data_IF_601146596926
#
_entry.id   IF_601146596926
#
_cell.length_a   1.000
_cell.length_b   1.000
_cell.length_c   1.000
_cell.angle_alpha   90.00
_cell.angle_beta   90.00
_cell.angle_gamma   90.00
#
_symmetry.space_group_name_H-M   'P 1'
#
loop_
_entity.id
_entity.type
_entity.pdbx_description
1 polymer ?
#
# COMPACT_ATOMS: atom_id res chain seq x y z
N UNK A 1 -25.69 26.81 9.71
CA UNK A 1 -26.48 26.28 8.05
C UNK A 1 -26.18 24.95 7.82
N UNK A 2 -27.31 24.54 7.61
CA UNK A 2 -27.48 23.28 6.98
C UNK A 2 -27.07 23.20 6.14
N UNK A 3 -25.92 22.16 5.43
CA UNK A 3 -25.05 21.86 3.82
C UNK A 3 -26.51 21.42 2.86
N UNK A 4 -26.05 22.35 1.93
CA UNK A 4 -27.31 21.79 0.55
C UNK A 4 -26.72 20.32 0.61
N UNK A 5 -27.76 20.24 -0.14
CA UNK A 5 -27.80 18.72 -1.11
C UNK A 5 -26.83 18.77 -2.05
N UNK A 6 -25.88 18.16 -2.22
CA UNK A 6 -24.53 17.98 -2.87
C UNK A 6 -23.29 18.81 -2.46
N UNK A 7 -23.30 19.18 -1.07
CA UNK A 7 -22.05 19.41 -0.16
C UNK A 7 -21.40 18.01 -0.25
N UNK A 8 -22.09 16.83 0.20
CA UNK A 8 -21.02 16.22 0.28
C UNK A 8 -19.94 15.52 -0.28
N UNK A 9 -21.03 15.48 -1.86
CA UNK A 9 -19.79 14.52 -2.93
C UNK A 9 -18.86 16.12 -3.18
N UNK A 10 -19.20 16.94 -2.89
CA UNK A 10 -17.92 18.40 -3.23
C UNK A 10 -16.37 17.47 -2.68
N UNK A 11 -16.69 17.04 -1.24
CA UNK A 11 -15.69 17.08 -0.22
C UNK A 11 -15.67 15.54 0.25
N UNK A 12 -15.60 14.67 -0.79
CA UNK A 12 -14.71 13.48 -1.01
C UNK A 12 -13.47 13.37 -1.25
N UNK A 13 -12.96 12.85 0.10
CA UNK A 13 -11.19 12.90 0.45
C UNK A 13 -10.74 13.72 0.98
N UNK A 14 -11.72 14.93 2.31
CA UNK A 14 -10.98 15.20 3.32
C UNK A 14 -10.75 13.98 4.03
N UNK A 15 -10.88 13.34 4.46
CA UNK A 15 -11.05 12.57 5.55
C UNK A 15 -9.67 11.51 5.17
N UNK A 16 -9.24 11.53 3.78
CA UNK A 16 -8.33 10.49 3.24
C UNK A 16 -7.11 11.69 3.37
N UNK A 17 -7.24 13.18 3.00
CA UNK A 17 -6.20 14.14 3.25
C UNK A 17 -5.61 14.84 4.51
N UNK A 18 -6.85 14.66 5.63
CA UNK A 18 -6.73 14.77 6.40
C UNK A 18 -5.61 13.43 6.83
N UNK A 19 -5.94 12.56 7.01
CA UNK A 19 -5.23 11.40 7.43
C UNK A 19 -3.55 11.13 6.83
N UNK A 20 -3.63 11.70 5.24
CA UNK A 20 -2.16 11.87 5.19
C UNK A 20 -1.41 12.96 5.84
N UNK A 21 -1.96 14.36 5.97
CA UNK A 21 -1.22 15.56 6.36
C UNK A 21 -0.99 14.72 7.87
N UNK A 22 -1.81 14.34 8.71
CA UNK A 22 -1.07 13.94 9.96
C UNK A 22 -0.16 13.24 10.16
N UNK A 23 -0.63 11.80 9.04
CA UNK A 23 0.51 10.84 9.28
C UNK A 23 1.88 11.40 8.76
N UNK A 24 2.08 12.14 7.59
CA UNK A 24 3.02 13.10 7.31
C UNK A 24 4.01 13.53 8.48
N UNK A 25 3.27 14.66 9.19
CA UNK A 25 3.64 15.43 10.05
C UNK A 25 4.13 14.35 11.17
N UNK A 26 3.20 13.54 11.75
CA UNK A 26 4.05 12.68 12.31
C UNK A 26 5.29 11.56 12.10
N UNK A 27 4.94 10.89 11.06
CA UNK A 27 6.47 10.59 10.33
C UNK A 27 7.31 11.72 10.49
N UNK A 28 7.30 13.15 10.05
CA UNK A 28 8.65 13.81 10.09
C UNK A 28 8.79 14.21 11.57
N UNK A 29 8.76 13.57 12.38
CA UNK A 29 9.19 13.78 13.88
C UNK A 29 8.57 15.12 14.51
N UNK A 30 7.12 15.35 14.09
CA UNK A 30 6.49 16.51 14.85
C UNK A 30 7.06 16.32 16.28
N UNK A 31 6.69 15.38 16.90
CA UNK A 31 6.66 14.98 18.24
C UNK A 31 8.18 15.34 19.01
N UNK A 32 8.77 14.91 18.30
CA UNK A 32 10.25 14.47 18.47
C UNK A 32 11.35 15.31 18.73
N UNK A 33 11.07 15.87 17.39
CA UNK A 33 12.10 16.92 17.11
C UNK A 33 11.73 18.65 17.47
N UNK A 34 12.51 19.44 17.47
CA UNK A 34 11.97 20.92 17.70
C UNK A 34 11.60 21.36 16.45
N UNK A 35 11.01 22.48 16.56
CA UNK A 35 10.08 23.01 15.82
C UNK A 35 10.91 24.54 15.35
N UNK A 36 11.44 24.10 13.95
CA UNK A 36 11.99 25.55 13.35
C UNK A 36 11.27 26.06 12.91
N UNK A 37 11.65 27.25 12.56
CA UNK A 37 11.25 28.61 12.06
C UNK A 37 10.92 28.09 10.56
N UNK A 38 11.89 27.66 9.75
CA UNK A 38 11.89 27.23 8.62
C UNK A 38 10.90 25.43 8.08
N UNK A 39 10.37 25.45 8.82
CA UNK A 39 9.29 24.33 8.61
C UNK A 39 8.14 25.13 8.73
N UNK A 40 7.32 25.40 7.39
CA UNK A 40 6.21 26.20 7.60
C UNK A 40 4.48 25.83 8.10
N UNK A 41 4.47 26.53 7.84
CA UNK A 41 2.51 26.91 8.03
C UNK A 41 2.10 26.38 8.70
N UNK A 42 1.79 26.88 10.09
CA UNK A 42 0.91 27.30 11.25
C UNK A 42 0.24 28.72 11.14
N UNK A 43 -1.20 28.46 11.56
CA UNK A 43 -1.88 30.11 12.06
C UNK A 43 -1.31 30.08 14.05
N UNK A 44 -0.89 29.70 14.03
CA UNK A 44 -0.29 29.36 15.92
C UNK A 44 1.08 30.17 15.79
N UNK A 45 1.71 30.48 16.64
CA UNK A 45 2.64 31.50 16.55
C UNK A 45 3.76 30.05 17.39
N UNK A 46 5.16 29.85 16.66
CA UNK A 46 5.30 28.76 16.60
C UNK A 46 6.35 28.54 17.84
N UNK A 47 6.28 29.73 18.96
CA UNK A 47 6.97 29.97 20.28
C UNK A 47 5.82 28.74 20.93
N UNK A 48 4.36 28.50 21.03
CA UNK A 48 3.30 27.97 21.52
C UNK A 48 3.63 26.67 21.25
N UNK A 49 4.61 25.90 20.32
CA UNK A 49 4.14 24.61 19.84
C UNK A 49 5.97 23.99 20.33
N UNK A 50 6.84 24.55 20.90
CA UNK A 50 8.56 24.45 21.15
C UNK A 50 8.08 22.92 22.17
N UNK A 51 7.09 23.19 23.25
CA UNK A 51 7.18 21.90 24.07
C UNK A 51 6.65 20.64 23.64
N UNK A 52 6.85 19.55 23.95
CA UNK A 52 6.20 18.38 23.33
C UNK A 52 4.83 18.43 23.89
N UNK A 53 4.52 18.49 25.28
CA UNK A 53 2.80 18.67 25.56
C UNK A 53 1.83 19.66 24.85
N UNK A 54 2.40 20.89 24.72
CA UNK A 54 1.74 21.83 23.60
C UNK A 54 1.49 21.22 22.02
N UNK A 55 2.29 20.33 21.74
CA UNK A 55 2.45 19.72 20.27
C UNK A 55 1.30 18.34 21.19
N UNK A 56 1.42 18.07 21.70
CA UNK A 56 0.29 16.63 22.12
C UNK A 56 -0.77 17.58 22.26
N UNK A 57 -1.13 18.50 22.70
CA UNK A 57 -2.67 19.48 23.13
C UNK A 57 -2.81 19.78 21.37
N UNK A 58 -2.07 20.18 20.91
CA UNK A 58 -2.36 20.55 19.41
C UNK A 58 -3.17 19.36 18.87
N UNK A 59 -2.43 17.80 19.03
CA UNK A 59 -2.87 17.29 17.82
C UNK A 59 -4.37 16.35 18.95
N UNK A 60 -4.70 16.76 20.13
CA UNK A 60 -5.47 16.31 20.84
C UNK A 60 -6.96 16.80 19.70
N UNK A 61 -6.92 17.75 19.15
CA UNK A 61 -7.65 18.78 18.13
C UNK A 61 -8.26 17.24 16.98
N UNK A 62 -6.84 17.15 16.62
CA UNK A 62 -7.16 16.10 15.30
C UNK A 62 -7.63 14.71 16.22
N UNK A 63 -7.52 14.15 17.44
CA UNK A 63 -8.13 13.49 18.17
C UNK A 63 -10.06 13.15 18.23
N UNK A 64 -9.98 14.75 18.46
CA UNK A 64 -11.37 15.23 18.31
C UNK A 64 -11.92 15.38 17.31
N UNK A 65 -11.66 15.48 16.24
CA UNK A 65 -11.99 15.56 15.11
C UNK A 65 -11.94 13.84 14.34
N UNK A 66 -11.07 13.27 14.57
CA UNK A 66 -10.99 11.98 14.08
C UNK A 66 -12.39 11.15 14.47
N UNK A 67 -12.78 11.56 16.04
CA UNK A 67 -13.81 10.66 16.84
C UNK A 67 -15.22 11.41 16.48
N UNK A 68 -15.54 12.97 15.88
CA UNK A 68 -16.73 13.36 15.34
C UNK A 68 -16.73 12.89 13.85
N UNK A 69 -15.99 12.74 13.61
CA UNK A 69 -15.98 12.44 11.79
C UNK A 69 -16.34 10.64 11.46
N UNK A 70 -16.45 10.35 13.13
CA UNK A 70 -17.02 8.70 12.83
C UNK A 70 -18.47 8.57 12.29
N UNK A 71 -18.99 7.27 11.67
CA UNK A 71 -20.20 7.08 11.29
C UNK A 71 -20.95 6.54 12.26
N UNK A 72 -20.37 4.98 12.74
CA UNK A 72 -20.13 4.37 13.67
C UNK A 72 -19.19 3.44 13.95
N UNK A 73 -18.76 2.10 13.74
CA UNK A 73 -17.28 1.96 14.14
C UNK A 73 -16.52 2.18 12.78
N UNK A 74 -16.41 2.93 12.11
CA UNK A 74 -15.51 3.36 10.57
C UNK A 74 -15.99 4.46 10.68
N UNK A 75 -14.92 4.74 9.01
CA UNK A 75 -15.24 6.57 8.78
C UNK A 75 -15.73 6.04 7.10
N UNK A 76 -15.91 7.23 6.29
CA UNK A 76 -16.42 7.27 4.83
C UNK A 76 -15.44 8.35 4.79
N UNK A 77 -15.74 8.17 3.08
CA UNK A 77 -14.85 9.36 2.20
C UNK A 77 -15.10 10.44 2.77
N UNK A 78 -16.20 10.99 2.63
CA UNK A 78 -16.47 12.90 3.37
C UNK A 78 -16.42 12.80 4.55
N UNK A 79 -16.07 14.11 5.26
CA UNK A 79 -16.19 14.27 6.31
C UNK A 79 -17.78 14.25 7.24
N UNK A 80 -18.29 14.51 8.53
CA UNK A 80 -19.81 14.20 8.69
C UNK A 80 -20.43 15.04 8.97
N UNK A 81 -19.33 16.18 9.09
CA UNK A 81 -19.60 17.83 9.08
C UNK A 81 -20.92 18.35 7.98
N UNK A 82 -20.26 17.36 6.36
CA UNK A 82 -21.00 17.90 5.51
C UNK A 82 -21.97 16.80 4.97
N UNK A 83 -22.33 16.03 5.88
CA UNK A 83 -23.42 14.91 5.85
C UNK A 83 -24.93 15.59 6.02
N UNK A 84 -25.71 15.72 5.29
CA UNK A 84 -27.09 16.36 5.35
C UNK A 84 -27.76 15.33 6.30
N UNK A 85 -27.47 13.76 6.27
CA UNK A 85 -28.06 13.32 7.25
C UNK A 85 -27.73 11.56 7.22
N UNK A 86 -26.64 11.66 8.17
CA UNK A 86 -25.51 10.50 8.53
C UNK A 86 -25.66 9.17 8.66
N UNK A 87 -27.18 9.18 8.73
CA UNK A 87 -27.98 7.55 8.92
C UNK A 87 -28.34 7.41 7.39
N UNK A 88 -27.77 7.99 6.29
CA UNK A 88 -27.58 7.81 4.89
C UNK A 88 -26.60 6.65 4.71
N UNK A 89 -25.29 7.19 5.45
CA UNK A 89 -23.65 6.81 5.10
C UNK A 89 -23.62 5.70 6.05
N UNK A 90 -23.40 4.43 5.46
CA UNK A 90 -22.26 3.60 5.91
C UNK A 90 -20.75 3.93 6.17
N UNK A 91 -20.17 3.43 6.72
CA UNK A 91 -18.54 3.46 7.25
C UNK A 91 -17.53 2.44 5.42
N UNK A 92 -16.94 3.14 5.22
CA UNK A 92 -16.29 2.41 3.77
C UNK A 92 -14.49 1.97 4.33
N UNK A 93 -14.74 0.75 4.05
CA UNK A 93 -13.11 0.13 4.09
C UNK A 93 -11.92 0.73 3.54
N UNK A 94 -11.81 1.53 2.63
CA UNK A 94 -10.41 2.39 2.60
C UNK A 94 -10.36 3.08 3.49
N UNK A 95 -11.43 4.75 3.78
CA UNK A 95 -11.28 5.24 4.92
C UNK A 95 -10.71 4.99 6.05
N UNK A 96 -11.99 4.20 6.64
CA UNK A 96 -11.66 3.22 8.21
C UNK A 96 -10.13 2.60 7.83
N UNK A 97 -9.31 1.69 7.29
CA UNK A 97 -8.07 1.74 7.08
C UNK A 97 -7.29 2.41 6.85
N UNK A 98 -7.68 3.32 6.18
CA UNK A 98 -6.19 4.62 6.16
C UNK A 98 -6.72 5.25 8.13
N UNK A 99 -7.46 5.64 8.57
CA UNK A 99 -8.13 6.18 9.51
C UNK A 99 -6.59 5.14 10.49
N UNK A 100 -7.37 4.08 10.58
CA UNK A 100 -7.09 2.78 11.72
C UNK A 100 -5.40 3.19 11.67
N UNK A 101 -4.82 3.17 10.63
CA UNK A 101 -3.56 2.72 10.30
C UNK A 101 -2.81 4.43 10.62
N UNK A 102 -3.55 5.31 10.43
CA UNK A 102 -3.13 6.43 11.16
C UNK A 102 -3.46 6.63 12.76
N UNK A 103 -4.01 6.07 13.52
CA UNK A 103 -4.34 5.95 14.44
C UNK A 103 -2.97 5.14 15.26
N UNK A 104 -3.16 4.36 14.66
CA UNK A 104 -1.64 3.52 14.74
C UNK A 104 -0.48 3.55 14.82
N UNK A 105 -0.50 4.26 13.81
CA UNK A 105 0.71 5.29 13.76
C UNK A 105 1.20 6.65 15.01
N UNK A 106 0.06 7.22 15.32
CA UNK A 106 -0.17 8.32 16.79
C UNK A 106 0.10 7.49 17.77
N UNK A 107 -0.52 6.32 17.71
CA UNK A 107 -0.68 5.61 19.41
C UNK A 107 1.17 5.07 19.58
N UNK A 108 1.83 4.70 18.35
CA UNK A 108 3.00 5.07 18.53
C UNK A 108 4.11 6.02 19.15
N UNK A 109 3.39 6.69 18.08
CA UNK A 109 4.40 8.31 18.32
C UNK A 109 4.21 8.67 19.92
N UNK A 110 3.67 8.34 20.52
CA UNK A 110 3.09 9.00 22.09
C UNK A 110 3.14 7.65 22.74
N UNK A 111 3.89 6.56 22.26
CA UNK A 111 4.19 5.63 23.36
C UNK A 111 4.79 5.73 24.37
N UNK A 112 5.61 6.44 24.77
CA UNK A 112 6.32 6.79 26.04
C UNK A 112 5.49 7.47 26.76
N UNK A 113 4.57 8.39 26.43
CA UNK A 113 3.58 9.16 27.54
C UNK A 113 2.74 8.39 27.85
N UNK A 114 2.64 8.15 29.08
CA UNK A 114 1.62 8.04 30.19
C UNK A 114 0.73 8.76 30.82
N UNK A 115 1.09 10.35 30.50
CA UNK A 115 -0.19 11.30 30.71
C UNK A 115 -0.96 11.49 29.62
N UNK A 116 -0.63 11.02 28.41
CA UNK A 116 -1.80 11.40 27.26
C UNK A 116 -3.14 10.87 27.45
N UNK A 117 -3.93 11.88 27.64
CA UNK A 117 -5.65 11.94 28.06
C UNK A 117 -6.01 11.11 27.16
N UNK A 118 -5.36 11.44 25.45
CA UNK A 118 -6.57 10.68 24.86
C UNK A 118 -6.20 9.38 24.00
N UNK A 119 -4.97 8.83 24.94
CA UNK A 119 -4.77 7.47 24.48
C UNK A 119 -5.60 6.37 24.64
N UNK A 120 -6.30 6.15 25.31
CA UNK A 120 -7.38 5.17 25.87
C UNK A 120 -8.37 5.59 24.38
N UNK A 121 -8.41 6.40 24.26
CA UNK A 121 -9.45 6.89 23.43
C UNK A 121 -9.19 6.51 21.51
N UNK A 122 -7.94 6.76 20.92
CA UNK A 122 -7.29 6.09 20.47
C UNK A 122 -7.18 4.64 19.86
N UNK A 123 -6.65 3.93 21.19
CA UNK A 123 -6.79 2.49 21.39
C UNK A 123 -8.15 2.01 21.15
N UNK A 124 -8.96 2.51 21.50
CA UNK A 124 -10.43 1.83 21.43
C UNK A 124 -10.82 2.41 20.06
N UNK A 125 -10.58 3.82 19.62
CA UNK A 125 -11.03 3.65 18.24
C UNK A 125 -10.55 2.70 16.69
N UNK A 126 -9.22 2.24 17.30
CA UNK A 126 -8.33 1.45 16.64
C UNK A 126 -8.84 0.05 16.46
N UNK A 127 -9.70 -0.19 17.88
CA UNK A 127 -9.39 -1.39 17.94
C UNK A 127 -11.00 -2.21 17.60
N UNK A 128 -11.93 -1.09 17.55
CA UNK A 128 -13.36 -1.16 17.01
C UNK A 128 -13.02 -1.54 15.32
N UNK A 129 -12.60 -0.30 14.92
CA UNK A 129 -11.83 -0.16 13.05
C UNK A 129 -11.63 -1.95 12.49
N UNK A 130 -10.50 -2.29 13.40
CA UNK A 130 -10.47 -2.98 13.14
C UNK A 130 -10.99 -4.66 13.41
N UNK A 131 -12.27 -4.54 14.21
CA UNK A 131 -13.05 -5.65 14.33
C UNK A 131 -14.30 -5.60 13.36
N UNK A 132 -14.47 -3.53 13.03
CA UNK A 132 -15.54 -3.50 12.22
C UNK A 132 -15.16 -4.07 10.58
N UNK A 133 -13.83 -3.87 10.29
CA UNK A 133 -13.10 -4.56 9.26
C UNK A 133 -13.26 -6.61 9.07
N UNK A 134 -12.89 -6.53 10.17
CA UNK A 134 -13.39 -8.07 10.33
C UNK A 134 -14.78 -8.90 10.04
N UNK A 135 -15.61 -7.85 10.63
CA UNK A 135 -17.33 -8.57 10.13
C UNK A 135 -17.57 -7.94 9.10
N UNK A 136 -16.80 -7.31 8.33
CA UNK A 136 -17.35 -7.07 6.40
C UNK A 136 -16.50 -7.61 5.62
N UNK A 137 -15.41 -8.48 6.05
CA UNK A 137 -15.06 -9.27 4.86
C UNK A 137 -15.44 -10.68 3.99
N UNK A 138 -15.48 -10.56 3.37
CA UNK A 138 -16.64 -11.22 2.11
C UNK A 138 -15.98 -13.11 2.87
N UNK A 139 -17.11 -13.67 2.19
CA UNK A 139 -16.50 -15.21 2.49
C UNK A 139 -14.95 -15.44 1.48
N UNK A 140 -14.90 -14.66 0.33
CA UNK A 140 -13.86 -14.73 -0.32
C UNK A 140 -12.23 -14.80 0.16
N UNK A 141 -12.52 -13.82 1.79
CA UNK A 141 -11.78 -13.07 1.66
C UNK A 141 -10.91 -11.80 1.68
N UNK A 142 -11.83 -11.31 0.40
CA UNK A 142 -11.39 -9.84 0.01
C UNK A 142 -12.44 -8.92 0.62
N UNK A 143 -11.92 -7.85 0.44
CA UNK A 143 -12.88 -6.40 1.14
C UNK A 143 -13.48 -5.86 -0.42
N UNK A 144 -14.99 -5.31 -0.45
CA UNK A 144 -15.37 -4.22 -1.05
C UNK A 144 -15.26 -2.71 0.10
N UNK A 145 -15.82 -1.80 -1.22
CA UNK A 145 -15.98 -0.92 -0.25
C UNK A 145 -16.86 -0.78 1.23
N UNK A 146 -18.18 -1.86 1.43
CA UNK A 146 -18.42 -2.39 2.35
C UNK A 146 -18.85 -3.96 2.08
N UNK A 147 -19.70 -4.09 3.48
CA UNK A 147 -19.91 -5.46 3.17
C UNK A 147 -20.60 -5.70 1.73
N UNK A 148 -21.51 -5.07 1.12
CA UNK A 148 -22.40 -5.19 0.27
C UNK A 148 -21.83 -5.34 -1.06
N UNK A 149 -20.50 -4.30 -1.42
CA UNK A 149 -20.35 -4.23 -3.00
C UNK A 149 -18.76 -5.64 -2.77
N UNK A 150 -18.70 -5.61 -4.10
CA UNK A 150 -17.76 -6.44 -4.68
C UNK A 150 -16.30 -6.16 -3.82
N UNK A 151 -15.89 -7.93 -4.02
CA UNK A 151 -14.25 -7.26 -3.49
C UNK A 151 -13.17 -6.35 -4.39
N UNK A 152 -12.48 -5.99 -3.91
CA UNK A 152 -11.61 -4.94 -4.53
C UNK A 152 -9.93 -4.90 -4.46
N UNK A 153 -9.33 -4.52 -5.07
CA UNK A 153 -7.87 -4.93 -4.82
C UNK A 153 -7.39 -3.64 -3.56
N UNK A 154 -7.58 -2.76 -4.00
CA UNK A 154 -7.04 -1.63 -3.44
C UNK A 154 -7.57 -1.84 -1.61
N UNK A 155 -8.94 -2.08 -1.86
CA UNK A 155 -9.89 -2.12 -0.72
C UNK A 155 -9.31 -3.13 0.54
N UNK A 156 -9.03 -4.38 -0.47
CA UNK A 156 -8.24 -5.45 0.57
C UNK A 156 -6.88 -5.51 0.72
N UNK A 157 -6.11 -4.39 0.22
CA UNK A 157 -4.57 -4.23 0.20
C UNK A 157 -4.39 -3.66 1.72
N UNK A 158 -5.34 -2.38 1.66
CA UNK A 158 -5.57 -1.17 2.99
C UNK A 158 -6.16 -2.67 4.24
N UNK A 159 -7.18 -3.24 3.72
CA UNK A 159 -7.57 -4.03 5.10
C UNK A 159 -6.89 -5.13 5.62
N UNK A 160 -5.95 -5.84 4.90
CA UNK A 160 -4.99 -6.41 5.40
C UNK A 160 -4.10 -5.83 5.85
N UNK A 161 -3.15 -4.32 5.57
CA UNK A 161 -2.40 -3.88 6.42
C UNK A 161 -2.79 -3.94 7.63
N UNK A 162 -4.26 -3.23 7.97
CA UNK A 162 -4.89 -3.22 9.19
C UNK A 162 -4.92 -4.22 10.42
N UNK A 163 -5.13 -5.60 9.77
CA UNK A 163 -5.10 -6.79 10.34
C UNK A 163 -3.96 -6.81 10.65
N UNK A 164 -3.08 -6.64 9.81
CA UNK A 164 -1.79 -6.70 10.53
C UNK A 164 -1.51 -6.14 11.54
N UNK A 165 -2.07 -5.32 12.21
CA UNK A 165 -1.61 -4.58 13.22
C UNK A 165 -2.19 -5.22 14.81
N UNK A 166 -2.99 -6.53 14.31
CA UNK A 166 -3.63 -6.97 15.62
C UNK A 166 -2.79 -8.90 15.89
N UNK A 167 -2.83 -9.16 16.76
CA UNK A 167 -2.00 -10.15 17.13
C UNK A 167 -3.01 -11.68 18.09
N UNK A 168 -4.40 -11.16 17.89
CA UNK A 168 -5.73 -12.16 18.19
C UNK A 168 -5.82 -13.02 16.58
N UNK A 169 -6.26 -14.50 17.24
CA UNK A 169 -5.87 -15.30 16.48
C UNK A 169 -6.87 -15.18 15.20
N UNK A 170 -8.36 -14.68 15.04
CA UNK A 170 -9.41 -14.39 14.76
C UNK A 170 -9.02 -13.12 13.39
N UNK A 171 -8.10 -12.39 14.10
CA UNK A 171 -7.28 -11.56 13.31
C UNK A 171 -6.62 -11.85 12.11
N UNK A 172 -5.52 -12.75 12.59
CA UNK A 172 -4.92 -13.87 12.05
C UNK A 172 -5.00 -14.35 11.04
N UNK A 173 -6.32 -15.08 11.17
CA UNK A 173 -7.13 -15.92 10.01
C UNK A 173 -7.78 -14.68 9.03
N UNK A 174 -7.94 -13.72 9.73
CA UNK A 174 -9.00 -12.71 8.26
C UNK A 174 -7.91 -12.35 7.55
N UNK A 175 -6.82 -11.89 8.30
CA UNK A 175 -5.35 -11.47 7.84
C UNK A 175 -4.83 -12.44 5.97
N UNK A 176 -4.71 -13.93 6.59
CA UNK A 176 -4.22 -14.68 6.07
C UNK A 176 -5.64 -14.68 4.72
N UNK A 177 -6.54 -14.82 5.08
CA UNK A 177 -7.76 -14.93 3.98
C UNK A 177 -7.65 -13.48 3.03
N UNK A 178 -7.25 -12.28 3.56
CA UNK A 178 -7.21 -11.46 2.51
C UNK A 178 -6.02 -11.86 1.82
N UNK A 179 -4.66 -11.67 2.50
CA UNK A 179 -3.35 -12.34 1.68
C UNK A 179 -3.81 -13.33 0.35
N UNK A 180 -4.22 -14.34 0.84
CA UNK A 180 -4.62 -15.61 0.28
C UNK A 180 -5.28 -14.80 -0.71
N UNK A 181 -6.64 -14.26 -1.00
CA UNK A 181 -7.59 -13.60 -1.86
C UNK A 181 -6.07 -12.89 -2.92
N UNK A 182 -5.75 -11.74 -2.73
CA UNK A 182 -4.87 -11.12 -3.17
C UNK A 182 -3.72 -11.92 -4.15
N UNK A 183 -3.10 -13.00 -3.75
CA UNK A 183 -2.29 -14.09 -3.91
C UNK A 183 -3.02 -14.82 -5.13
N UNK A 184 -4.56 -15.08 -5.04
CA UNK A 184 -4.86 -15.67 -5.80
C UNK A 184 -5.49 -14.83 -7.07
N UNK A 185 -5.70 -13.90 -6.32
CA UNK A 185 -6.13 -12.41 -8.47
C UNK A 185 -5.26 -12.12 -8.98
N UNK A 186 -5.21 -12.79 -10.16
CA UNK A 186 -4.13 -12.74 -11.01
C UNK A 186 -3.96 -11.30 -11.78
N UNK A 187 -5.50 -10.72 -11.87
CA UNK A 187 -5.06 -9.04 -11.43
C UNK A 187 -4.40 -8.06 -10.83
N UNK A 188 -4.15 -8.74 -9.26
CA UNK A 188 -3.68 -7.72 -8.17
C UNK A 188 -2.28 -8.37 -8.67
N UNK A 189 -1.33 -8.99 -9.26
CA UNK A 189 -0.15 -9.49 -9.64
C UNK A 189 0.47 -8.80 -11.36
N UNK A 190 -0.48 -8.18 -12.14
CA UNK A 190 -0.87 -7.43 -13.22
C UNK A 190 -1.45 -6.15 -13.38
N UNK A 191 -1.38 -5.49 -12.10
CA UNK A 191 -1.66 -4.66 -11.84
C UNK A 191 -2.14 -3.21 -13.40
N UNK A 192 -1.12 -3.01 -13.86
CA UNK A 192 -1.10 -2.19 -15.11
C UNK A 192 -2.15 -2.83 -16.11
N UNK A 193 -2.77 -3.89 -16.16
CA UNK A 193 -3.78 -4.51 -16.49
C UNK A 193 -4.88 -4.42 -16.19
N UNK A 194 -5.14 -4.57 -14.65
CA UNK A 194 -6.38 -4.35 -14.06
C UNK A 194 -7.08 -2.70 -14.07
N UNK A 195 -8.43 -3.69 -15.01
CA UNK A 195 -9.25 -2.34 -15.13
C UNK A 195 -10.05 -1.20 -14.33
N UNK A 196 -10.00 -0.37 -13.92
CA UNK A 196 -10.50 0.67 -12.94
C UNK A 196 -11.17 0.05 -12.10
N UNK A 197 -12.21 -0.84 -12.42
CA UNK A 197 -13.45 -1.10 -11.36
C UNK A 197 -13.06 -2.29 -10.75
N UNK A 198 -11.86 -3.06 -11.23
CA UNK A 198 -11.20 -4.14 -9.74
C UNK A 198 -10.11 -3.48 -9.31
N UNK A 199 -9.90 -2.14 -9.71
CA UNK A 199 -8.72 -1.63 -8.77
C UNK A 199 -9.45 -0.81 -7.25
N UNK A 200 -10.30 -0.06 -7.65
CA UNK A 200 -11.19 0.93 -6.30
C UNK A 200 -12.00 1.23 -6.97
N UNK A 201 -12.99 2.24 -6.07
CA UNK A 201 -14.05 2.86 -6.60
C UNK A 201 -14.21 3.67 -7.14
N UNK A 202 -15.33 4.00 -7.50
CA UNK A 202 -15.48 5.06 -8.71
C UNK A 202 -16.61 5.90 -8.20
N UNK A 203 -16.19 7.08 -7.80
CA UNK A 203 -16.94 8.21 -6.86
C UNK A 203 -17.19 9.41 -7.77
N UNK A 204 -18.09 9.54 -7.92
CA UNK A 204 -19.10 11.00 -8.51
C UNK A 204 -18.75 12.37 -8.01
N UNK A 205 -17.88 13.18 -8.13
CA UNK A 205 -17.83 14.95 -7.80
C UNK A 205 -18.67 15.25 -8.58
N UNK A 206 -19.53 16.41 -7.76
CA UNK A 206 -20.44 17.06 -8.60
C UNK A 206 -19.60 18.38 -8.34
N UNK A 207 -19.43 19.23 -9.76
CA UNK A 207 -18.76 20.60 -10.24
C UNK A 207 -19.94 21.29 -10.12
N UNK A 208 -20.03 22.16 -9.03
CA UNK A 208 -21.16 23.36 -9.09
C UNK A 208 -20.31 24.83 -9.43
N UNK A 209 -21.17 25.66 -10.09
CA UNK A 209 -20.66 26.78 -10.12
C UNK A 209 -22.09 27.76 -10.09
N UNK A 210 -22.05 28.94 -9.01
CA UNK A 210 -23.37 29.67 -8.34
C UNK A 210 -24.53 28.96 -8.38
N UNK A 211 -24.30 27.63 -7.55
CA UNK A 211 -25.59 26.36 -6.53
C UNK A 211 -26.43 25.95 -8.03
N UNK A 212 -25.86 25.71 -9.35
CA UNK A 212 -26.11 24.85 -9.81
C UNK A 212 -25.30 23.37 -10.41
N UNK A 213 -26.02 22.28 -10.25
CA UNK A 213 -24.71 21.02 -10.46
C UNK A 213 -24.35 21.80 -12.03
N UNK A 214 -23.30 21.96 -12.51
CA UNK A 214 -22.55 22.25 -13.69
C UNK A 214 -22.07 20.85 -14.61
N UNK A 215 -21.52 19.77 -13.63
CA UNK A 215 -21.27 18.96 -14.21
C UNK A 215 -20.85 17.83 -13.10
N UNK A 216 -21.49 16.55 -12.97
CA UNK A 216 -21.01 15.41 -12.44
C UNK A 216 -19.38 14.66 -13.32
N UNK A 217 -18.38 14.90 -12.50
CA UNK A 217 -17.05 14.18 -13.03
C UNK A 217 -16.82 13.09 -12.10
N UNK A 218 -16.58 11.82 -12.47
CA UNK A 218 -15.94 10.82 -12.14
C UNK A 218 -14.69 10.89 -11.57
N UNK A 219 -14.58 10.83 -10.38
CA UNK A 219 -13.31 11.01 -10.02
C UNK A 219 -13.11 9.51 -9.17
N UNK A 220 -11.92 8.84 -9.85
CA UNK A 220 -11.20 7.63 -9.24
C UNK A 220 -10.06 8.30 -8.37
N UNK A 221 -10.39 8.13 -6.91
CA UNK A 221 -9.41 8.54 -5.93
C UNK A 221 -7.85 7.74 -6.30
N UNK A 222 -7.32 7.77 -7.31
CA UNK A 222 -5.69 7.63 -7.46
C UNK A 222 -4.83 7.27 -6.82
N UNK A 223 -5.25 6.46 -5.78
CA UNK A 223 -4.30 5.58 -4.54
C UNK A 223 -3.56 4.73 -5.76
N UNK A 224 -1.73 4.95 -5.12
CA UNK A 224 -1.13 4.16 -6.67
C UNK A 224 -1.36 2.71 -6.30
N UNK A 225 -1.74 2.33 -6.99
CA UNK A 225 -2.22 0.24 -6.44
C UNK A 225 -1.38 -0.34 -5.90
N UNK A 226 -0.34 0.06 -7.12
CA UNK A 226 0.98 -0.82 -6.87
C UNK A 226 1.81 -0.71 -5.58
N UNK A 227 1.81 0.23 -5.48
CA UNK A 227 2.63 0.60 -4.33
C UNK A 227 1.58 0.32 -3.17
N UNK A 228 0.71 0.29 -2.53
CA UNK A 228 -0.28 0.30 -1.73
C UNK A 228 -0.21 -1.53 -1.59
N UNK A 229 -0.28 -2.13 -2.83
CA UNK A 229 -0.38 -3.74 -3.20
C UNK A 229 1.04 -3.87 -2.26
N UNK A 230 1.92 -4.03 -2.84
CA UNK A 230 3.22 -4.26 -2.75
C UNK A 230 3.52 -4.03 -0.79
N UNK A 231 3.25 -2.76 -0.39
CA UNK A 231 3.41 -2.55 1.17
C UNK A 231 2.70 -3.52 1.99
N UNK A 232 1.52 -4.09 1.19
CA UNK A 232 0.40 -4.71 2.07
C UNK A 232 0.88 -6.15 1.84
N UNK A 233 1.77 -6.92 1.01
CA UNK A 233 2.86 -7.43 0.81
C UNK A 233 3.61 -8.12 1.40
N UNK A 234 4.70 -6.68 1.78
CA UNK A 234 6.00 -6.48 2.64
C UNK A 234 5.19 -6.64 3.83
N UNK A 235 4.49 -5.58 4.39
CA UNK A 235 3.40 -6.12 5.73
C UNK A 235 3.55 -7.31 6.42
N UNK A 236 2.91 -7.92 5.23
CA UNK A 236 2.87 -9.76 5.43
C UNK A 236 3.54 -10.59 5.85
N UNK A 237 4.83 -10.26 4.83
CA UNK A 237 5.96 -11.04 4.46
C UNK A 237 6.47 -10.90 5.87
N UNK A 238 6.91 -9.74 6.52
CA UNK A 238 7.81 -9.49 7.52
C UNK A 238 6.64 -10.10 9.02
N UNK A 239 5.74 -10.45 8.72
CA UNK A 239 4.58 -10.82 9.98
C UNK A 239 4.44 -12.31 9.51
N UNK A 240 5.51 -13.10 8.40
CA UNK A 240 5.46 -14.39 7.83
C UNK A 240 5.27 -15.73 9.23
N UNK A 241 6.11 -15.42 10.43
CA UNK A 241 6.27 -16.29 11.40
C UNK A 241 4.91 -16.50 11.95
N UNK A 242 4.03 -15.71 12.56
CA UNK A 242 2.84 -15.22 13.03
C UNK A 242 2.13 -15.36 12.51
N UNK A 243 1.88 -15.07 11.28
CA UNK A 243 1.14 -15.93 9.91
C UNK A 243 1.30 -17.47 9.83
N UNK A 244 2.00 -18.16 10.24
CA UNK A 244 2.55 -19.35 9.71
C UNK A 244 2.06 -19.79 8.39
N UNK A 245 3.27 -18.77 7.76
CA UNK A 245 2.75 -18.99 6.45
C UNK A 245 3.59 -20.11 5.87
N UNK A 246 3.31 -21.44 4.74
CA UNK A 246 3.96 -22.29 4.28
C UNK A 246 4.73 -21.86 3.64
N UNK A 247 5.75 -22.70 3.30
CA UNK A 247 6.53 -22.46 2.13
C UNK A 247 6.25 -21.68 1.25
N UNK A 248 5.07 -22.44 0.23
CA UNK A 248 4.68 -22.17 -0.75
C UNK A 248 4.11 -20.67 -0.83
N UNK A 249 3.20 -20.59 0.36
CA UNK A 249 2.68 -18.92 0.38
C UNK A 249 3.75 -17.64 0.41
N UNK A 250 4.71 -18.20 0.81
CA UNK A 250 6.04 -17.47 1.38
C UNK A 250 6.57 -17.30 -0.20
N UNK A 251 6.33 -18.31 -1.14
CA UNK A 251 7.39 -18.27 -2.51
C UNK A 251 6.37 -17.05 -3.11
N UNK A 252 5.18 -17.48 -3.15
CA UNK A 252 4.18 -16.63 -3.75
C UNK A 252 3.97 -15.13 -3.36
N UNK A 253 4.01 -14.96 -2.25
CA UNK A 253 4.44 -13.72 -1.58
C UNK A 253 5.89 -13.03 -2.30
N UNK A 254 6.78 -13.39 -1.92
CA UNK A 254 7.85 -12.94 -2.88
C UNK A 254 8.17 -12.87 -4.17
N UNK A 255 7.47 -13.72 -4.72
CA UNK A 255 7.48 -13.73 -6.42
C UNK A 255 6.46 -12.40 -7.09
N UNK A 256 5.35 -12.32 -6.03
CA UNK A 256 4.64 -10.86 -6.30
C UNK A 256 4.93 -9.66 -5.96
N UNK A 257 5.46 -9.39 -4.94
CA UNK A 257 6.87 -8.42 -4.40
C UNK A 257 7.67 -8.13 -5.25
N UNK A 258 8.52 -9.24 -5.94
CA UNK A 258 9.41 -8.88 -7.23
C UNK A 258 8.63 -8.22 -8.36
N UNK A 259 7.54 -9.10 -8.49
CA UNK A 259 6.71 -8.42 -10.07
C UNK A 259 6.34 -7.22 -9.37
N UNK A 260 5.79 -6.62 -8.65
CA UNK A 260 4.76 -5.30 -8.10
C UNK A 260 6.49 -4.30 -8.23
N UNK A 261 7.04 -4.64 -7.49
CA UNK A 261 8.59 -4.33 -7.30
C UNK A 261 8.93 -3.58 -9.03
N UNK A 262 9.17 -3.91 -9.95
CA UNK A 262 9.63 -4.35 -11.67
C UNK A 262 8.11 -2.99 -11.59
N UNK A 263 6.95 -3.41 -11.57
CA UNK A 263 5.84 -2.59 -11.89
C UNK A 263 6.28 -1.43 -11.11
N UNK A 264 6.07 -0.73 -10.04
CA UNK A 264 6.10 0.36 -9.66
C UNK A 264 7.57 0.79 -10.04
N UNK A 265 8.66 0.90 -10.29
CA UNK A 265 10.37 1.38 -11.01
C UNK A 265 9.87 1.81 -12.58
N UNK A 266 8.73 0.28 -13.00
CA UNK A 266 8.60 0.69 -14.52
C UNK A 266 8.02 2.13 -14.69
N UNK A 267 7.03 2.55 -13.60
CA UNK A 267 6.73 3.68 -13.79
C UNK A 267 7.12 5.11 -13.61
N UNK A 268 8.46 4.97 -12.56
CA UNK A 268 9.51 6.27 -13.21
C UNK A 268 9.56 6.51 -14.06
N UNK A 269 9.64 8.20 -14.47
CA UNK A 269 9.95 8.86 -15.62
C UNK A 269 11.59 9.12 -15.63
N UNK A 270 11.57 8.77 -16.35
CA UNK A 270 13.44 8.86 -16.95
C UNK A 270 13.93 10.18 -16.70
N UNK A 271 13.28 11.37 -16.33
CA UNK A 271 13.44 12.99 -16.46
C UNK A 271 12.69 13.34 -15.74
N UNK A 272 12.14 13.46 -14.40
CA UNK A 272 11.42 14.03 -13.49
C UNK A 272 11.63 15.12 -12.63
N UNK A 273 11.32 16.73 -12.42
CA UNK A 273 11.38 17.03 -11.24
C UNK A 273 10.70 16.41 -10.00
N UNK A 274 10.09 17.15 -9.20
CA UNK A 274 9.13 16.38 -8.24
C UNK A 274 8.00 16.14 -8.91
N UNK A 275 6.94 17.21 -9.58
CA UNK A 275 6.06 16.58 -10.28
C UNK A 275 6.68 15.74 -11.72
N UNK A 276 6.12 14.82 -11.64
CA UNK A 276 5.98 13.51 -12.22
C UNK A 276 6.86 12.20 -12.34
N UNK A 277 7.56 12.30 -10.75
CA UNK A 277 8.15 11.01 -10.70
C UNK A 277 7.93 9.79 -10.73
N UNK A 278 6.44 9.84 -11.03
CA UNK A 278 5.77 8.26 -11.57
C UNK A 278 4.77 8.84 -12.10
N UNK A 279 4.45 7.51 -13.71
CA UNK A 279 3.40 7.59 -14.07
C UNK A 279 1.88 6.92 -13.74
N UNK A 280 1.21 8.21 -13.65
CA UNK A 280 -0.27 7.86 -13.56
C UNK A 280 -0.30 6.50 -14.42
N UNK A 281 -1.96 6.18 -14.08
CA UNK A 281 -2.45 5.05 -14.33
C UNK A 281 -3.93 6.19 -15.84
N UNK A 282 -3.95 6.97 -15.77
CA UNK A 282 -4.66 7.74 -16.50
C UNK A 282 -3.26 8.61 -17.41
N UNK A 283 -4.30 8.85 -18.69
CA UNK A 283 -3.87 10.51 -19.58
C UNK A 283 -4.97 10.91 -19.32
N UNK A 284 -4.98 11.96 -18.14
CA UNK A 284 -5.87 13.02 -17.82
C UNK A 284 -5.40 14.25 -17.68
N UNK A 285 -5.17 15.06 -18.51
CA UNK A 285 -4.67 16.68 -18.77
C UNK A 285 -5.08 16.95 -17.14
N UNK A 286 -4.13 17.18 -15.36
CA UNK A 286 -4.56 17.89 -15.13
C UNK A 286 -4.68 17.31 -13.71
N UNK A 287 -5.16 16.05 -13.57
CA UNK A 287 -5.17 15.16 -12.84
C UNK A 287 -3.70 14.64 -11.76
N UNK A 288 -2.97 15.53 -11.90
CA UNK A 288 -1.75 14.99 -11.16
C UNK A 288 -1.60 14.74 -9.90
N UNK A 289 -1.85 13.69 -9.29
CA UNK A 289 -1.54 13.65 -8.03
C UNK A 289 -0.11 12.63 -7.49
N UNK A 290 0.71 13.58 -7.86
CA UNK A 290 2.78 12.73 -7.56
C UNK A 290 2.86 13.15 -6.35
N UNK A 291 2.12 13.57 -5.17
CA UNK A 291 2.43 13.11 -3.90
C UNK A 291 1.87 12.00 -3.08
N UNK A 292 0.73 11.73 -3.32
CA UNK A 292 0.66 9.88 -3.37
C UNK A 292 1.56 8.73 -3.94
N UNK A 293 1.63 9.34 -5.00
CA UNK A 293 1.95 8.31 -5.86
C UNK A 293 3.58 8.08 -5.07
N UNK A 294 4.60 9.54 -5.25
CA UNK A 294 5.83 10.00 -4.64
C UNK A 294 5.89 8.47 -3.16
N UNK A 295 4.86 9.25 -2.00
CA UNK A 295 4.83 8.70 -0.47
C UNK A 295 4.93 7.49 -0.39
N UNK A 296 3.80 7.13 -1.16
CA UNK A 296 3.47 5.31 -1.07
C UNK A 296 4.94 4.97 -1.65
N UNK A 297 5.05 4.97 -3.57
CA UNK A 297 5.92 4.30 -3.97
C UNK A 297 7.35 3.85 -3.60
N UNK A 298 7.67 5.21 -2.59
CA UNK A 298 9.12 5.54 -1.64
C UNK A 298 8.99 4.45 -0.74
N UNK A 299 7.86 4.27 0.29
CA UNK A 299 7.62 3.66 1.35
C UNK A 299 7.80 1.77 0.73
N UNK A 300 6.58 2.07 -0.29
CA UNK A 300 6.96 0.10 -1.03
C UNK A 300 8.34 0.14 -1.22
N UNK A 301 9.00 1.07 -1.47
CA UNK A 301 10.54 0.52 -2.48
C UNK A 301 11.50 0.24 -0.96
N UNK A 302 11.45 1.46 0.02
CA UNK A 302 11.84 0.88 1.39
C UNK A 302 11.98 -0.40 1.65
N UNK A 303 10.61 -0.60 2.22
CA UNK A 303 10.13 -1.56 2.81
C UNK A 303 10.83 -3.21 2.12
N UNK A 304 10.47 -3.07 0.30
CA UNK A 304 11.24 -4.12 -0.02
C UNK A 304 13.15 -4.28 0.19
N UNK A 305 13.64 -2.72 -0.31
CA UNK A 305 15.02 -2.85 0.31
C UNK A 305 15.39 -3.65 1.53
N UNK A 306 14.48 -3.44 2.69
CA UNK A 306 14.72 -3.85 4.12
C UNK A 306 14.47 -4.97 4.11
N UNK A 307 13.74 -6.16 2.88
CA UNK A 307 13.37 -7.67 2.91
C UNK A 307 14.63 -8.20 2.19
N UNK A 308 15.34 -7.21 1.55
CA UNK A 308 16.00 -7.83 0.61
C UNK A 308 17.57 -7.88 1.37
N UNK A 309 17.88 -7.10 1.84
CA UNK A 309 18.99 -6.46 2.56
C UNK A 309 19.10 -7.58 3.60
N UNK A 310 17.88 -7.55 4.57
CA UNK A 310 17.80 -8.20 5.42
C UNK A 310 17.74 -9.99 5.20
N UNK A 311 18.12 -9.91 3.75
CA UNK A 311 18.24 -11.69 3.25
C UNK A 311 16.47 -12.37 3.46
N UNK A 312 15.45 -11.60 3.92
CA UNK A 312 14.26 -12.08 4.29
C UNK A 312 13.36 -13.01 2.60
N UNK A 313 14.03 -12.07 1.52
CA UNK A 313 13.75 -12.67 0.32
C UNK A 313 14.90 -12.34 -0.51
N UNK A 314 15.42 -13.71 -0.94
CA UNK A 314 16.35 -13.40 -2.25
C UNK A 314 15.89 -13.44 -3.43
N UNK A 315 16.33 -12.90 -4.49
CA UNK A 315 16.02 -12.99 -5.90
C UNK A 315 16.06 -14.62 -5.99
N UNK A 316 14.80 -14.83 -6.32
CA UNK A 316 14.57 -16.27 -6.27
C UNK A 316 15.81 -17.61 -6.12
N UNK A 317 15.91 -18.72 -5.66
CA UNK A 317 16.48 -19.66 -5.55
C UNK A 317 17.23 -19.83 -6.86
N UNK A 318 16.00 -19.66 -7.96
CA UNK A 318 16.08 -20.03 -9.37
C UNK A 318 17.70 -19.17 -9.98
N UNK A 319 17.45 -18.08 -9.58
CA UNK A 319 18.77 -17.19 -9.98
C UNK A 319 19.90 -17.89 -9.70
N UNK A 320 20.23 -18.43 -8.18
CA UNK A 320 21.20 -18.76 -7.89
C UNK A 320 21.63 -20.46 -8.68
N UNK A 321 20.53 -20.99 -8.73
CA UNK A 321 20.74 -22.47 -9.62
C UNK A 321 20.38 -21.75 -11.00
N UNK A 322 20.23 -21.09 -11.99
CA UNK A 322 20.40 -20.65 -12.89
C UNK A 322 21.98 -20.22 -13.23
N UNK A 323 22.46 -19.45 -12.14
CA UNK A 323 24.06 -19.58 -11.96
C UNK A 323 24.79 -20.33 -11.57
N UNK A 324 24.93 -21.46 -10.82
CA UNK A 324 24.95 -22.56 -10.49
C UNK A 324 25.23 -23.53 -11.83
N UNK A 325 23.97 -23.75 -12.43
CA UNK A 325 23.73 -24.03 -14.02
C UNK A 325 24.63 -23.81 -14.48
N UNK A 326 24.64 -22.42 -15.07
CA UNK A 326 25.48 -21.82 -15.88
C UNK A 326 27.01 -22.00 -15.81
N UNK A 327 27.76 -21.61 -14.31
CA UNK A 327 29.28 -21.31 -14.08
C UNK A 327 29.37 -23.68 -14.34
N UNK A 328 28.47 -24.22 -14.12
CA UNK A 328 28.47 -26.06 -14.12
C UNK A 328 28.68 -26.25 -15.60
N UNK A 329 28.22 -25.75 -16.11
CA UNK A 329 28.33 -25.61 -17.95
C UNK A 329 29.44 -24.88 -18.38
N UNK A 330 30.03 -23.88 -17.85
CA UNK A 330 31.17 -23.08 -18.36
C UNK A 330 32.22 -24.27 -17.79
N UNK A 331 32.54 -24.64 -16.77
CA UNK A 331 33.28 -25.80 -16.38
C UNK A 331 33.61 -26.84 -17.12
N UNK A 332 33.00 -27.28 -17.82
CA UNK A 332 32.09 -28.67 -18.36
C UNK A 332 33.05 -28.32 -19.93
N UNK A 333 32.45 -27.26 -20.37
CA UNK A 333 32.93 -26.50 -21.66
C UNK A 333 34.66 -26.22 -21.38
N UNK A 334 35.13 -25.88 -20.54
CA UNK A 334 36.30 -25.63 -20.57
C UNK A 334 37.22 -26.64 -20.53
N UNK A 335 36.65 -28.06 -19.35
CA UNK A 335 37.18 -29.02 -18.64
C UNK A 335 37.07 -29.72 -20.64
N UNK A 336 36.00 -29.82 -20.92
CA UNK A 336 35.88 -30.71 -22.56
C UNK A 336 37.45 -29.78 -23.41
N UNK A 337 37.57 -28.43 -23.76
CA UNK A 337 38.30 -27.84 -24.10
C UNK A 337 39.62 -27.79 -24.21
N UNK A 338 39.81 -28.15 -22.78
CA UNK A 338 41.51 -28.26 -22.31
C UNK A 338 41.83 -29.82 -22.59
N UNK A 339 41.07 -30.97 -22.01
CA UNK A 339 40.98 -32.32 -22.33
C UNK A 339 41.59 -32.51 -23.98
N UNK A 340 40.88 -31.99 -24.94
CA UNK A 340 40.88 -32.64 -26.35
C UNK A 340 41.87 -31.23 -27.05
N UNK A 341 43.11 -32.23 -27.37
CA UNK A 341 44.15 -31.79 -28.10
C UNK A 341 43.34 -32.24 -29.97
N UNK A 342 43.04 -30.74 -30.47
CA UNK A 342 43.17 -30.91 -31.69
C UNK A 342 41.61 -30.99 -32.26
N UNK A 343 41.23 -29.57 -32.26
CA UNK A 343 39.75 -29.36 -32.31
C UNK A 343 38.72 -29.65 -34.14
N UNK A 344 38.17 -30.78 -33.98
CA UNK A 344 37.37 -31.05 -35.09
C UNK A 344 36.09 -30.14 -34.96
N UNK A 345 35.65 -29.24 -36.18
CA UNK A 345 34.54 -28.57 -36.35
C UNK A 345 33.21 -29.17 -36.42
N UNK A 346 33.31 -30.40 -35.95
CA UNK A 346 32.50 -31.38 -35.83
C UNK A 346 31.79 -31.09 -34.17
N UNK A 347 32.90 -31.09 -33.50
CA UNK A 347 32.89 -31.72 -31.89
C UNK A 347 32.33 -29.54 -31.57
N UNK A 348 33.14 -28.51 -32.04
CA UNK A 348 32.18 -27.33 -32.22
C UNK A 348 30.69 -27.57 -32.05
N UNK A 349 30.16 -27.48 -32.92
CA UNK A 349 28.75 -27.63 -33.71
C UNK A 349 28.33 -28.51 -32.27
N UNK A 350 28.50 -29.78 -31.49
CA UNK A 350 27.91 -30.77 -30.68
C UNK A 350 27.64 -29.60 -29.50
N UNK A 351 29.30 -28.66 -29.27
CA UNK A 351 29.04 -27.87 -27.97
C UNK A 351 28.12 -26.54 -28.31
N UNK A 352 28.07 -26.09 -29.10
CA UNK A 352 27.09 -25.01 -29.90
C UNK A 352 25.36 -25.68 -29.61
N UNK A 353 25.46 -27.16 -29.57
CA UNK A 353 24.07 -27.48 -30.09
C UNK A 353 23.57 -27.79 -28.46
N UNK A 354 24.35 -28.34 -27.64
CA UNK A 354 24.12 -28.42 -26.54
C UNK A 354 24.12 -26.72 -25.31
N UNK A 355 24.82 -25.96 -26.07
CA UNK A 355 24.61 -24.79 -25.62
C UNK A 355 23.61 -24.25 -25.84
N UNK A 356 22.88 -24.56 -26.78
CA UNK A 356 21.55 -23.88 -27.44
C UNK A 356 20.76 -24.84 -26.49
N UNK A 357 20.62 -25.72 -26.43
CA UNK A 357 19.66 -26.86 -25.82
C UNK A 357 19.58 -26.12 -24.35
N UNK A 358 20.90 -26.31 -23.83
CA UNK A 358 20.77 -25.96 -22.43
C UNK A 358 20.20 -24.36 -22.34
N UNK A 359 20.05 -23.35 -22.86
CA UNK A 359 20.16 -21.95 -23.00
C UNK A 359 18.20 -22.23 -23.35
N UNK A 360 17.56 -22.90 -24.14
CA UNK A 360 16.03 -23.80 -24.49
C UNK A 360 15.53 -24.53 -23.32
N UNK A 361 15.99 -25.04 -22.53
CA UNK A 361 15.62 -25.63 -21.20
C UNK A 361 15.61 -24.56 -20.19
N UNK A 362 16.53 -24.07 -19.78
CA UNK A 362 16.65 -22.96 -18.68
C UNK A 362 15.90 -21.77 -18.82
N UNK A 363 15.61 -21.75 -20.55
CA UNK A 363 14.34 -20.76 -20.80
C UNK A 363 12.97 -21.39 -19.79
N UNK A 364 12.73 -22.52 -20.47
CA UNK A 364 11.47 -23.32 -20.07
C UNK A 364 11.59 -23.72 -18.73
N UNK A 365 12.22 -24.10 -18.07
CA UNK A 365 12.35 -24.16 -16.72
C UNK A 365 12.62 -22.73 -15.59
N UNK A 366 12.54 -21.51 -16.94
CA UNK A 366 12.23 -20.35 -15.86
C UNK A 366 10.69 -19.48 -16.62
N UNK A 367 10.19 -20.32 -17.18
CA UNK A 367 8.95 -19.96 -17.04
C UNK A 367 8.26 -20.52 -16.59
N UNK A 368 7.79 -20.43 -15.31
CA UNK A 368 6.81 -20.53 -14.81
C UNK A 368 6.06 -19.06 -13.49
#
# INVERSE_FOLDING_TARGET
MAPQLGQADEMEGIVNDTIFAVTALLDGGFLEKEISPKWLIVSTSFENLNTYRARIDWLSQTVSWIKSNRLDRGWYFTSSDYMADKAQYIPATGPTAAMVLAIDRFLKAIAGDEECEYRATLEKLKLDGVQWLKEIQHESGGFGRDAQDVPRIGHTAWALRVLLLSTDQDTEFAAIRALDWLLKNTKAKQLGRASEQDAFDRYAQAIFTKNQIFRKRIIAHEHPLEAIVLIALCDAFQHRGRLSLSSGRRDGVSKAIFSLTKQVIGRQQKDGPLRGAFRSRRNSPGEEYPLYWIAHSVLALSQVRDLVLGGQISASRNFFSSLIIRALFVAIAIGVFIAIKGFDYRELAILLILGVAVNVISIFLTRE
#
